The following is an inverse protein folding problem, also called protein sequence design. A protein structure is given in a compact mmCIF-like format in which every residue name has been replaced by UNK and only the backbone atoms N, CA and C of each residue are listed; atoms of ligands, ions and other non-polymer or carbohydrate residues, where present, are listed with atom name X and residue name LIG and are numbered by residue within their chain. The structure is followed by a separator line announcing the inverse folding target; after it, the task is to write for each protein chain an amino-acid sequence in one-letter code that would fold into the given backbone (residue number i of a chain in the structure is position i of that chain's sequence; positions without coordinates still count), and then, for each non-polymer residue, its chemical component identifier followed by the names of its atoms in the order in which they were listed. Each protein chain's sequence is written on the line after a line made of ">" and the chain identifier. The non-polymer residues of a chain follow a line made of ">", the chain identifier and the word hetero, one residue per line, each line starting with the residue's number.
data_IF_731944887999
#
_entry.id   IF_731944887999
#
_cell.length_a   1.000
_cell.length_b   1.000
_cell.length_c   1.000
_cell.angle_alpha   90.00
_cell.angle_beta   90.00
_cell.angle_gamma   90.00
#
_symmetry.space_group_name_H-M   'P 1'
#
loop_
_entity.id
_entity.type
_entity.pdbx_description
1 polymer ?
#
# COMPACT_ATOMS: atom_id res chain seq x y z
N UNK A 1 3.14 -58.96 12.56
CA UNK A 1 2.31 -57.84 12.90
C UNK A 1 2.27 -56.71 13.63
N UNK A 2 3.05 -57.00 15.00
CA UNK A 2 2.99 -55.64 15.77
C UNK A 2 4.00 -54.45 15.39
N UNK A 3 5.40 -54.69 14.04
CA UNK A 3 5.76 -54.00 14.06
C UNK A 3 5.84 -52.89 12.98
N UNK A 4 4.71 -53.04 12.00
CA UNK A 4 4.09 -52.37 10.62
C UNK A 4 3.40 -50.69 11.47
N UNK A 5 2.49 -50.75 12.65
CA UNK A 5 2.03 -49.92 13.12
C UNK A 5 3.05 -49.27 13.95
N UNK A 6 3.85 -49.35 14.10
CA UNK A 6 4.76 -48.42 14.95
C UNK A 6 5.69 -47.46 13.76
N UNK A 7 6.00 -47.97 12.61
CA UNK A 7 6.55 -47.14 11.48
C UNK A 7 5.65 -45.83 10.97
N UNK A 8 4.67 -46.12 10.55
CA UNK A 8 3.56 -45.59 9.87
C UNK A 8 2.59 -44.57 11.38
N UNK A 9 3.02 -44.43 12.23
CA UNK A 9 2.72 -43.50 13.53
C UNK A 9 3.73 -42.59 13.45
N UNK A 10 5.32 -43.14 13.27
CA UNK A 10 6.15 -42.03 13.05
C UNK A 10 6.49 -40.83 11.96
N UNK A 11 5.95 -41.49 11.08
CA UNK A 11 5.88 -40.94 9.72
C UNK A 11 4.79 -39.51 9.75
N UNK A 12 3.46 -39.87 10.28
CA UNK A 12 2.68 -38.83 10.74
C UNK A 12 2.80 -37.95 11.65
N UNK A 13 4.12 -37.79 12.36
CA UNK A 13 4.44 -36.71 13.43
C UNK A 13 5.25 -36.11 13.61
N UNK A 14 6.07 -36.64 11.92
CA UNK A 14 7.30 -35.67 10.88
C UNK A 14 6.67 -34.81 10.22
N UNK A 15 5.31 -35.18 9.78
CA UNK A 15 4.60 -33.56 9.00
C UNK A 15 4.07 -32.61 9.70
N UNK A 16 3.80 -32.83 10.52
CA UNK A 16 3.76 -32.06 11.46
C UNK A 16 3.86 -31.10 12.12
N UNK A 17 5.68 -31.19 12.02
CA UNK A 17 6.23 -30.60 12.93
C UNK A 17 6.91 -29.38 11.39
N UNK A 18 6.84 -29.83 10.02
CA UNK A 18 7.34 -28.45 9.00
C UNK A 18 5.89 -27.54 8.68
N UNK A 19 5.18 -27.38 9.22
CA UNK A 19 4.29 -26.51 8.62
C UNK A 19 4.31 -25.14 9.17
N UNK A 20 4.43 -25.23 11.01
CA UNK A 20 4.05 -23.84 11.82
C UNK A 20 5.42 -23.27 12.01
N UNK A 21 4.61 -21.77 11.71
CA UNK A 21 6.08 -21.01 11.73
C UNK A 21 6.73 -19.96 11.11
N UNK A 22 6.48 -19.93 9.61
CA UNK A 22 6.89 -18.90 8.67
C UNK A 22 5.76 -17.97 9.14
N UNK A 23 7.22 -16.72 8.89
CA UNK A 23 6.30 -15.54 8.93
C UNK A 23 5.32 -15.45 7.38
N UNK A 24 3.93 -14.76 7.76
CA UNK A 24 2.53 -14.93 6.53
C UNK A 24 3.12 -13.50 6.24
N UNK A 25 2.77 -13.45 4.90
CA UNK A 25 3.18 -12.26 4.27
C UNK A 25 1.60 -11.16 4.66
N UNK A 26 2.22 -9.74 5.34
CA UNK A 26 0.78 -8.90 5.52
C UNK A 26 0.25 -8.54 4.28
N UNK A 27 -1.63 -8.66 4.81
CA UNK A 27 -2.02 -8.33 3.77
C UNK A 27 -2.48 -6.35 3.48
N UNK A 28 -1.53 -5.83 2.57
CA UNK A 28 -1.52 -4.55 2.51
C UNK A 28 -2.50 -4.15 1.48
N UNK A 29 -3.50 -2.99 2.33
CA UNK A 29 -5.03 -2.37 1.79
C UNK A 29 -4.49 -0.81 1.46
N UNK A 30 -4.87 -0.53 0.17
CA UNK A 30 -4.67 1.39 0.30
C UNK A 30 -5.88 1.68 0.35
N UNK A 31 -6.11 2.77 1.22
CA UNK A 31 -7.20 3.29 1.62
C UNK A 31 -7.39 4.08 0.17
N UNK A 32 -8.65 4.13 -0.44
CA UNK A 32 -9.29 4.88 -1.36
C UNK A 32 -9.08 6.08 -2.10
N UNK A 33 -8.71 7.02 -1.02
CA UNK A 33 -8.35 7.92 -1.49
C UNK A 33 -7.02 8.23 -1.83
N UNK A 34 -6.36 8.86 -3.31
CA UNK A 34 -5.62 9.80 -2.92
C UNK A 34 -5.15 10.66 -1.67
N UNK A 35 -4.18 10.51 -0.92
CA UNK A 35 -4.25 12.11 -0.26
C UNK A 35 -3.67 13.25 -0.84
N UNK A 36 -4.81 13.58 -1.34
CA UNK A 36 -5.20 15.24 -1.52
C UNK A 36 -4.31 15.78 -0.91
N UNK A 37 -3.39 16.98 -1.48
CA UNK A 37 -2.15 17.54 -0.62
C UNK A 37 -1.16 17.64 0.60
N UNK A 38 -0.82 16.09 0.43
CA UNK A 38 0.14 16.01 1.65
C UNK A 38 1.50 15.88 0.59
N UNK A 39 2.45 16.91 0.87
CA UNK A 39 3.80 17.61 0.81
C UNK A 39 4.26 16.12 1.51
N UNK A 40 3.85 15.40 2.68
CA UNK A 40 4.16 13.95 3.22
C UNK A 40 4.12 13.17 2.19
N UNK A 41 4.90 12.19 1.70
CA UNK A 41 4.69 10.94 1.12
C UNK A 41 4.59 10.07 2.28
N UNK A 42 3.50 10.22 2.72
CA UNK A 42 2.87 9.75 4.12
C UNK A 42 2.26 8.20 3.35
N UNK A 43 2.53 7.54 4.39
CA UNK A 43 2.22 6.09 4.22
C UNK A 43 0.35 5.92 4.68
N UNK A 44 -0.19 6.98 5.36
CA UNK A 44 -0.82 6.90 6.07
C UNK A 44 -2.22 6.85 5.49
N UNK A 45 -2.60 6.80 4.04
CA UNK A 45 -3.54 6.11 3.20
C UNK A 45 -3.11 4.37 3.52
N UNK A 46 -2.48 3.72 4.06
CA UNK A 46 -1.72 2.12 3.89
C UNK A 46 -2.46 1.45 5.22
N UNK A 47 -3.22 0.78 5.21
CA UNK A 47 -3.71 -0.19 6.10
C UNK A 47 -3.06 -1.55 5.90
N UNK A 48 -2.62 -2.39 6.81
CA UNK A 48 -2.13 -3.93 6.91
C UNK A 48 -2.93 -3.97 7.62
N UNK A 49 -3.45 -5.70 7.21
CA UNK A 49 -3.91 -6.45 7.92
C UNK A 49 -3.32 -7.66 8.43
N UNK A 50 -3.46 -8.35 9.93
CA UNK A 50 -2.66 -9.47 9.89
C UNK A 50 -3.59 -10.77 9.19
N UNK A 51 -2.60 -11.41 8.12
CA UNK A 51 -3.04 -12.38 7.46
C UNK A 51 -4.39 -14.02 8.10
N UNK A 52 -3.66 -13.46 9.68
CA UNK A 52 -4.28 -14.95 10.30
C UNK A 52 -6.11 -14.33 11.36
N UNK A 53 -5.95 -13.07 11.35
CA UNK A 53 -6.82 -12.60 11.73
C UNK A 53 -7.89 -11.29 11.51
N UNK A 54 -6.95 -11.07 10.27
CA UNK A 54 -7.66 -9.80 9.70
C UNK A 54 -7.40 -8.42 10.54
N UNK A 55 -7.39 -8.18 11.89
CA UNK A 55 -7.07 -7.32 12.29
C UNK A 55 -5.87 -6.33 11.62
N UNK A 56 -6.28 -5.11 11.68
CA UNK A 56 -5.11 -4.30 11.27
C UNK A 56 -3.77 -4.10 12.26
N UNK A 57 -2.88 -4.29 12.02
CA UNK A 57 -1.34 -3.78 12.32
C UNK A 57 -0.39 -2.83 12.35
N UNK A 58 -0.11 -2.48 13.17
CA UNK A 58 1.01 -1.40 12.97
C UNK A 58 1.99 -1.55 11.98
N UNK A 59 2.66 -0.36 11.47
CA UNK A 59 3.21 -0.88 10.46
C UNK A 59 5.17 -1.36 11.49
N UNK A 60 5.83 -1.77 10.56
CA UNK A 60 6.82 -2.47 10.99
C UNK A 60 6.63 -3.54 12.26
N UNK A 61 5.82 -3.94 12.60
CA UNK A 61 5.42 -5.20 13.53
C UNK A 61 5.43 -6.21 13.34
N UNK A 62 6.80 -7.05 13.55
CA UNK A 62 7.15 -8.44 13.52
C UNK A 62 6.14 -9.42 13.79
N UNK A 63 5.53 -8.81 14.57
CA UNK A 63 3.96 -10.09 15.47
C UNK A 63 2.54 -9.18 15.41
N UNK A 64 1.91 -9.83 14.82
CA UNK A 64 0.44 -9.60 15.39
C UNK A 64 -0.04 -9.63 16.83
N UNK A 65 -0.68 -9.16 17.49
CA UNK A 65 -1.00 -9.45 19.19
C UNK A 65 -2.39 -8.52 19.40
N UNK A 66 -3.45 -9.33 18.60
CA UNK A 66 -5.09 -9.03 18.82
C UNK A 66 -5.36 -9.96 19.55
N UNK A 67 -6.15 -9.39 20.59
CA UNK A 67 -7.56 -10.05 21.27
C UNK A 67 -8.60 -10.43 20.99
N UNK A 68 -8.86 -11.70 20.00
CA UNK A 68 -10.18 -11.79 19.45
C UNK A 68 -11.23 -12.64 20.64
N UNK A 69 -10.77 -12.35 21.76
CA UNK A 69 -12.13 -12.57 23.02
C UNK A 69 -11.00 -12.44 24.69
N UNK A 70 -11.70 -13.37 25.39
CA UNK A 70 -11.73 -13.30 26.87
C UNK A 70 -10.17 -14.53 27.23
N UNK A 71 -10.17 -15.72 26.22
CA UNK A 71 -9.49 -16.62 25.91
C UNK A 71 -8.09 -16.81 25.12
N UNK A 72 -8.88 -16.16 23.95
CA UNK A 72 -8.10 -16.02 22.42
C UNK A 72 -7.80 -14.92 22.00
N UNK A 73 -6.08 -14.99 21.63
CA UNK A 73 -5.37 -13.79 21.46
C UNK A 73 -4.59 -14.53 19.87
N UNK A 74 -4.73 -13.68 18.34
CA UNK A 74 -3.98 -13.43 17.54
C UNK A 74 -2.62 -14.21 17.88
N UNK A 75 -1.34 -14.24 17.68
CA UNK A 75 0.15 -14.38 17.73
C UNK A 75 0.58 -15.12 16.67
N UNK A 76 0.73 -14.52 15.48
CA UNK A 76 1.11 -14.44 14.49
C UNK A 76 2.41 -13.96 14.15
N UNK A 77 3.48 -14.35 13.40
CA UNK A 77 4.71 -13.59 12.83
C UNK A 77 4.24 -13.32 11.44
N UNK A 78 4.73 -12.52 11.10
CA UNK A 78 3.92 -11.63 9.96
C UNK A 78 5.25 -11.05 9.64
N UNK A 79 5.32 -10.97 7.59
CA UNK A 79 6.31 -11.31 7.05
C UNK A 79 6.25 -9.63 6.42
N UNK A 80 6.80 -8.94 6.22
CA UNK A 80 6.74 -7.21 5.69
C UNK A 80 7.24 -7.48 3.92
N UNK A 81 6.61 -6.74 3.12
CA UNK A 81 7.62 -6.93 1.57
C UNK A 81 8.30 -6.12 1.72
N UNK A 82 9.64 -5.98 0.94
CA UNK A 82 10.71 -5.14 0.56
C UNK A 82 10.35 -4.01 -0.07
N UNK A 83 8.78 -3.88 -1.07
CA UNK A 83 8.68 -2.61 -1.80
C UNK A 83 7.14 -3.11 -1.78
N UNK A 84 6.61 -2.43 -2.04
CA UNK A 84 4.74 -2.11 -2.42
C UNK A 84 4.57 -1.58 -3.84
N UNK A 85 3.84 -2.25 -4.78
CA UNK A 85 3.74 -1.26 -6.12
C UNK A 85 2.47 -0.04 -5.13
N UNK A 86 3.16 0.89 -5.88
CA UNK A 86 2.00 2.30 -5.64
C UNK A 86 0.78 1.85 -6.27
N UNK A 87 -0.18 2.02 -5.28
CA UNK A 87 -1.66 2.22 -5.89
C UNK A 87 -1.91 3.14 -6.98
N UNK A 88 -1.53 4.05 -6.29
CA UNK A 88 -1.80 5.54 -7.41
C UNK A 88 -1.43 4.78 -8.80
N UNK A 89 -0.18 4.48 -9.31
CA UNK A 89 0.61 4.73 -10.47
C UNK A 89 0.05 2.98 -10.71
N UNK A 90 0.00 2.52 -10.07
CA UNK A 90 0.64 0.74 -10.46
C UNK A 90 1.98 0.07 -10.90
N UNK A 91 2.91 0.84 -10.63
CA UNK A 91 4.63 0.37 -10.50
C UNK A 91 4.67 1.12 -12.42
N UNK A 92 3.94 2.26 -12.46
CA UNK A 92 3.99 2.31 -14.15
C UNK A 92 4.91 3.98 -13.93
N UNK A 93 4.75 4.47 -12.78
CA UNK A 93 5.80 5.55 -12.90
C UNK A 93 5.06 7.40 -13.68
N UNK A 94 3.77 6.30 -14.09
CA UNK A 94 2.90 7.99 -14.47
C UNK A 94 1.82 8.25 -14.04
N UNK A 95 1.55 9.10 -13.58
CA UNK A 95 -0.16 9.14 -13.44
C UNK A 95 -1.02 8.06 -13.62
N UNK A 96 -2.11 8.10 -12.80
CA UNK A 96 -2.91 7.07 -13.71
C UNK A 96 -3.79 7.59 -14.43
N UNK A 97 -4.68 8.76 -14.45
CA UNK A 97 -5.14 9.55 -15.58
C UNK A 97 -4.40 10.02 -16.47
N UNK A 98 -3.47 9.98 -16.49
CA UNK A 98 -2.30 10.27 -17.70
C UNK A 98 -2.21 9.40 -18.15
N UNK A 99 -1.98 8.12 -17.79
CA UNK A 99 -1.57 6.70 -18.57
C UNK A 99 -2.71 6.28 -19.52
N UNK A 100 -3.84 6.64 -18.23
CA UNK A 100 -5.33 5.95 -18.46
C UNK A 100 -6.03 6.82 -20.38
N UNK A 101 -5.03 8.25 -20.39
CA UNK A 101 -5.46 9.01 -20.85
C UNK A 101 -4.27 8.80 -22.66
N UNK A 102 -3.47 8.38 -22.44
CA UNK A 102 -2.16 8.34 -23.19
C UNK A 102 -1.18 10.03 -23.13
N UNK A 103 -1.51 10.21 -21.96
CA UNK A 103 -0.93 11.63 -22.08
C UNK A 103 0.51 11.32 -20.87
N UNK A 104 1.42 12.32 -21.39
CA UNK A 104 2.33 11.85 -20.69
C UNK A 104 3.57 12.95 -20.40
N UNK A 105 2.90 14.45 -21.00
CA UNK A 105 3.19 15.47 -20.69
C UNK A 105 2.30 16.37 -19.02
N UNK A 106 1.73 15.19 -18.22
CA UNK A 106 0.65 16.26 -17.40
C UNK A 106 -0.06 17.15 -17.72
N UNK A 107 -0.79 16.92 -19.32
CA UNK A 107 -1.33 18.30 -19.36
C UNK A 107 -3.08 17.60 -19.26
N UNK A 108 -3.81 18.61 -18.77
CA UNK A 108 -5.16 18.38 -18.55
C UNK A 108 -5.79 17.65 -19.40
N UNK A 109 -6.25 16.40 -19.17
CA UNK A 109 -7.18 15.56 -20.57
C UNK A 109 -8.21 15.93 -20.96
N UNK A 110 -9.17 16.68 -19.88
CA UNK A 110 -10.27 17.46 -20.37
C UNK A 110 -10.30 18.61 -21.21
N UNK A 111 -9.42 19.46 -20.92
CA UNK A 111 -9.08 20.41 -22.19
C UNK A 111 -7.93 20.17 -22.39
N UNK A 112 -7.11 19.27 -22.61
CA UNK A 112 -6.45 18.93 -23.62
C UNK A 112 -5.39 20.32 -23.32
N UNK A 113 -5.11 20.89 -22.32
CA UNK A 113 -4.34 21.82 -22.41
C UNK A 113 -4.55 22.98 -22.77
N UNK A 114 -6.06 23.44 -23.03
CA UNK A 114 -6.28 24.92 -23.32
C UNK A 114 -7.09 25.33 -22.27
N UNK A 115 -7.18 24.95 -20.77
CA UNK A 115 -7.82 25.56 -19.78
C UNK A 115 -9.25 26.01 -19.85
N UNK A 116 -9.66 25.99 -21.18
CA UNK A 116 -11.34 26.00 -21.11
C UNK A 116 -11.92 25.34 -22.15
N UNK A 117 -12.98 24.99 -21.76
CA UNK A 117 -13.58 24.01 -22.88
C UNK A 117 -14.54 24.74 -23.73
N UNK A 118 -15.13 24.15 -24.80
CA UNK A 118 -15.94 24.95 -25.41
C UNK A 118 -16.92 26.12 -24.66
N UNK A 119 -16.76 27.80 -25.56
CA UNK A 119 -17.86 28.76 -24.90
C UNK A 119 -17.60 29.21 -23.97
N UNK A 120 -15.93 29.35 -24.02
CA UNK A 120 -14.91 30.12 -23.09
C UNK A 120 -15.67 29.56 -21.31
N UNK A 121 -15.54 28.64 -21.07
CA UNK A 121 -15.79 28.12 -19.70
C UNK A 121 -14.73 27.17 -19.19
N UNK A 122 -14.42 27.75 -17.96
CA UNK A 122 -12.85 27.30 -17.29
C UNK A 122 -13.24 25.84 -16.99
N UNK A 123 -11.95 24.81 -17.46
CA UNK A 123 -12.08 23.61 -17.51
C UNK A 123 -12.19 23.43 -15.80
N UNK A 124 -13.46 22.47 -15.83
CA UNK A 124 -13.66 22.28 -14.19
C UNK A 124 -12.72 21.04 -13.28
N UNK A 125 -11.76 20.68 -14.16
CA UNK A 125 -10.65 19.36 -13.65
C UNK A 125 -9.65 20.06 -13.40
N UNK A 126 -9.11 20.96 -14.08
CA UNK A 126 -7.90 21.95 -13.94
C UNK A 126 -8.29 23.22 -13.16
N UNK A 127 -8.90 24.28 -13.10
CA UNK A 127 -9.47 25.25 -12.91
C UNK A 127 -8.82 26.47 -13.72
N UNK A 128 -8.68 25.83 -15.10
CA UNK A 128 -7.94 26.66 -16.12
C UNK A 128 -6.35 26.67 -16.21
N UNK A 129 -5.85 25.67 -15.08
CA UNK A 129 -4.78 25.75 -14.57
C UNK A 129 -4.03 24.97 -16.09
N UNK A 130 -4.61 24.32 -17.02
CA UNK A 130 -4.26 23.85 -18.42
C UNK A 130 -3.29 22.40 -17.89
N UNK A 131 -2.94 22.27 -16.72
CA UNK A 131 -2.30 20.71 -16.13
C UNK A 131 -3.43 19.90 -15.30
N UNK A 132 -3.15 18.65 -15.45
CA UNK A 132 -3.95 17.51 -14.89
C UNK A 132 -3.46 17.94 -13.45
N UNK A 133 -4.65 18.13 -12.40
CA UNK A 133 -4.76 18.17 -11.35
C UNK A 133 -3.96 17.04 -10.23
N UNK A 134 -3.92 15.89 -10.51
CA UNK A 134 -3.01 14.40 -9.93
C UNK A 134 -2.29 14.67 -9.35
N UNK A 135 -1.22 15.29 -10.86
CA UNK A 135 0.37 15.31 -10.94
C UNK A 135 1.28 16.61 -11.10
N UNK A 136 0.40 17.80 -10.84
CA UNK A 136 0.22 19.23 -11.15
C UNK A 136 1.03 19.32 -12.43
N UNK A 137 0.83 19.03 -13.53
CA UNK A 137 2.18 18.91 -14.79
C UNK A 137 2.94 17.75 -14.79
N UNK A 138 3.33 17.12 -14.07
CA UNK A 138 4.68 16.85 -14.36
C UNK A 138 4.31 15.33 -15.09
N UNK A 139 3.33 14.73 -15.38
CA UNK A 139 2.42 13.29 -16.11
C UNK A 139 3.54 12.18 -14.96
N UNK A 140 3.89 12.45 -14.18
CA UNK A 140 4.56 11.60 -13.21
C UNK A 140 3.47 11.29 -12.13
N UNK A 141 4.01 9.82 -11.45
CA UNK A 141 3.08 10.17 -9.83
C UNK A 141 4.17 10.55 -9.08
N UNK A 142 3.73 11.90 -8.62
CA UNK A 142 4.64 12.05 -7.54
C UNK A 142 4.41 11.62 -6.12
N UNK A 143 3.52 10.50 -6.07
CA UNK A 143 3.42 9.79 -4.97
C UNK A 143 4.44 9.16 -4.59
N UNK A 144 4.91 8.42 -5.81
CA UNK A 144 5.88 6.77 -6.26
C UNK A 144 7.28 7.32 -6.38
N UNK A 145 8.39 7.28 -5.96
CA UNK A 145 9.55 7.31 -6.33
C UNK A 145 9.74 6.35 -7.95
N UNK A 146 9.49 6.70 -8.85
CA UNK A 146 9.25 5.20 -9.83
C UNK A 146 8.25 4.17 -9.87
N UNK A 147 7.17 4.34 -9.34
CA UNK A 147 6.37 3.32 -9.64
C UNK A 147 6.09 2.61 -8.39
N UNK A 148 6.98 2.54 -7.41
CA UNK A 148 7.34 1.43 -6.21
C UNK A 148 7.33 2.55 -4.90
N UNK A 149 6.98 1.86 -3.81
CA UNK A 149 7.43 2.54 -2.43
C UNK A 149 8.14 1.62 -1.78
N UNK A 150 9.55 1.82 -1.80
CA UNK A 150 10.40 0.62 -0.88
C UNK A 150 10.15 1.08 0.35
N UNK A 151 9.61 -0.27 1.06
CA UNK A 151 9.07 -0.78 2.34
C UNK A 151 10.49 -0.41 3.49
N UNK A 152 11.72 -0.54 2.45
CA UNK A 152 13.00 -0.62 3.46
C UNK A 152 13.49 0.73 3.90
N UNK A 153 12.94 1.79 3.26
CA UNK A 153 13.71 3.15 3.01
C UNK A 153 12.91 3.82 4.37
N UNK A 154 11.71 3.19 4.68
CA UNK A 154 10.80 4.38 5.23
C UNK A 154 11.86 4.09 6.98
N UNK A 155 13.20 4.76 6.84
CA UNK A 155 13.93 4.95 7.93
C UNK A 155 12.97 5.72 9.20
N UNK A 156 12.76 5.05 10.04
CA UNK A 156 12.30 5.02 11.46
C UNK A 156 12.40 6.40 11.86
N UNK A 157 12.73 7.26 11.48
CA UNK A 157 12.72 8.91 11.95
C UNK A 157 11.74 9.66 10.75
N UNK A 158 10.84 9.38 9.65
CA UNK A 158 9.66 10.17 9.10
C UNK A 158 8.30 9.68 9.26
N UNK A 159 8.16 9.02 9.78
CA UNK A 159 6.73 8.96 10.30
C UNK A 159 6.55 9.94 11.78
N UNK A 160 6.96 11.34 11.30
CA UNK A 160 6.51 12.17 12.62
C UNK A 160 5.50 12.11 13.42
N UNK A 161 5.88 12.08 14.75
CA UNK A 161 5.25 12.37 15.85
C UNK A 161 4.16 13.79 15.76
N UNK A 162 3.10 13.93 16.20
CA UNK A 162 2.18 15.30 15.86
C UNK A 162 3.61 16.17 16.58
N UNK A 163 3.59 17.36 15.94
CA UNK A 163 4.06 18.82 16.20
C UNK A 163 2.77 18.62 17.82
N UNK A 164 3.68 19.11 19.00
CA UNK A 164 2.61 19.24 20.05
C UNK A 164 2.93 20.70 19.40
N UNK A 165 1.40 21.03 19.71
CA UNK A 165 1.47 22.84 19.29
C UNK A 165 1.63 23.54 21.08
N UNK A 166 2.31 24.44 20.82
CA UNK A 166 2.76 25.18 21.93
C UNK A 166 2.52 26.95 21.60
#
# INVERSE_FOLDING_TARGET
>A
MRRLTALLAAAFAALVAVGCNKPQPVNIEFCNHAPYYSKNKDLRGVKARCPHCTHHVKWDTKKCVHKLGPDRKCMGDIQWPESVTCAYCLGRNVCEVCAANRITDGTCFQCKGAGVLPHNVLCPTCGGKKVCYLCNGSGKCDFCSGGKLVLASVDKKRIFEPDEEE
#
